data_IF_647105060800
#
_entry.id   IF_647105060800
#
_cell.length_a   1.000
_cell.length_b   1.000
_cell.length_c   1.000
_cell.angle_alpha   90.00
_cell.angle_beta   90.00
_cell.angle_gamma   90.00
#
_symmetry.space_group_name_H-M   'P 1'
#
loop_
_entity.id
_entity.type
_entity.pdbx_description
1 polymer ?
#
# COMPACT_ATOMS: atom_id res chain seq x y z
N UNK A 1 -2.00 6.53 9.90
CA UNK A 1 -3.09 5.25 9.71
C UNK A 1 -1.90 3.71 9.56
N UNK A 2 -1.43 4.40 8.58
CA UNK A 2 -0.69 2.66 8.43
C UNK A 2 0.57 2.70 9.22
N UNK A 3 0.98 3.52 9.36
CA UNK A 3 2.40 3.43 10.52
C UNK A 3 2.14 3.11 11.81
N UNK A 4 0.77 3.28 12.51
CA UNK A 4 0.18 2.64 13.73
C UNK A 4 -0.59 1.95 13.84
N UNK A 5 -1.41 1.52 12.61
CA UNK A 5 -2.71 0.88 13.24
C UNK A 5 -2.81 -0.14 11.82
N UNK A 6 -2.01 0.14 10.76
CA UNK A 6 -1.72 -1.67 9.76
C UNK A 6 -1.04 -2.56 10.17
N UNK A 7 -1.94 -4.02 10.61
CA UNK A 7 -1.08 -5.09 11.10
C UNK A 7 0.23 -5.38 10.24
N UNK A 8 1.31 -6.05 10.91
CA UNK A 8 2.19 -6.07 10.18
C UNK A 8 2.31 -7.81 10.38
N UNK A 9 2.78 -8.30 9.14
CA UNK A 9 3.34 -9.79 8.88
C UNK A 9 5.05 -9.87 9.31
N UNK A 10 6.00 -8.78 10.04
CA UNK A 10 7.21 -8.46 10.14
C UNK A 10 7.50 -9.36 11.72
N UNK A 11 8.15 -9.02 11.96
CA UNK A 11 8.98 -9.85 13.71
C UNK A 11 9.16 -8.69 14.41
N UNK A 12 9.01 -9.18 15.67
CA UNK A 12 9.34 -8.29 16.99
C UNK A 12 10.39 -7.45 16.85
N UNK A 13 12.03 -8.13 16.41
CA UNK A 13 12.89 -7.69 16.47
C UNK A 13 13.08 -7.27 15.05
N UNK A 14 14.31 -6.49 14.82
CA UNK A 14 14.78 -5.85 13.87
C UNK A 14 16.07 -7.50 12.92
N UNK A 15 16.55 -7.72 14.42
CA UNK A 15 17.14 -9.36 13.78
C UNK A 15 16.68 -10.29 13.49
N UNK A 16 15.53 -10.70 14.51
CA UNK A 16 14.84 -11.91 13.78
C UNK A 16 14.19 -11.18 12.58
N UNK A 17 13.92 -9.83 12.03
CA UNK A 17 12.99 -9.78 10.96
C UNK A 17 14.17 -10.08 9.79
N UNK A 18 15.17 -9.93 9.75
CA UNK A 18 16.55 -10.14 9.43
C UNK A 18 16.80 -11.04 8.72
N UNK A 19 16.56 -11.88 9.77
CA UNK A 19 17.12 -13.20 9.70
C UNK A 19 15.90 -14.22 9.35
N UNK A 20 14.47 -14.15 9.53
CA UNK A 20 13.35 -14.96 9.61
C UNK A 20 12.55 -13.95 8.39
N UNK A 21 13.02 -12.80 8.12
CA UNK A 21 11.98 -12.22 6.72
C UNK A 21 10.59 -11.90 7.66
N UNK A 22 9.72 -11.08 6.93
CA UNK A 22 8.41 -10.68 7.00
C UNK A 22 7.69 -11.99 6.55
N UNK A 23 6.05 -12.10 6.55
CA UNK A 23 5.32 -12.73 5.86
C UNK A 23 4.36 -11.81 5.41
N UNK A 24 4.85 -11.40 4.00
CA UNK A 24 3.81 -10.35 3.18
C UNK A 24 2.51 -11.07 2.88
N UNK A 25 1.91 -12.46 3.25
CA UNK A 25 0.28 -12.83 3.14
C UNK A 25 -0.71 -12.25 4.07
N UNK A 26 0.03 -11.84 5.11
CA UNK A 26 -0.62 -11.53 6.25
C UNK A 26 -0.54 -9.96 6.54
N UNK A 27 0.54 -9.14 5.98
CA UNK A 27 0.36 -7.90 6.06
C UNK A 27 0.05 -7.12 5.13
N UNK A 28 -0.84 -5.84 6.06
CA UNK A 28 -1.89 -5.15 5.83
C UNK A 28 -1.27 -4.29 4.83
N UNK A 29 0.25 -3.69 4.83
CA UNK A 29 0.55 -2.97 3.67
C UNK A 29 1.27 -3.47 2.79
N UNK A 30 1.63 -4.92 2.70
CA UNK A 30 1.57 -5.40 1.85
C UNK A 30 0.62 -5.27 0.67
N UNK A 31 -0.83 -6.24 1.18
CA UNK A 31 -1.74 -6.37 0.78
C UNK A 31 -2.38 -4.64 -0.06
N UNK A 32 -2.40 -3.77 0.77
CA UNK A 32 -2.67 -2.43 -0.16
C UNK A 32 -1.35 -1.93 -1.15
N UNK A 33 -0.35 -2.69 -1.33
CA UNK A 33 0.27 -2.22 -2.22
C UNK A 33 0.07 -3.23 -3.04
N UNK A 34 -0.22 -4.04 -3.04
CA UNK A 34 -0.37 -5.47 -4.45
C UNK A 34 -1.69 -4.85 -4.71
N UNK A 35 -2.67 -3.60 -3.95
CA UNK A 35 -3.82 -3.36 -4.92
C UNK A 35 -3.73 -1.94 -5.41
N UNK A 36 -2.85 -1.00 -5.13
CA UNK A 36 -2.70 0.45 -5.56
C UNK A 36 -1.64 0.52 -6.26
N UNK A 37 -0.06 -0.47 -6.34
CA UNK A 37 0.96 -0.16 -6.75
C UNK A 37 0.83 -0.74 -8.46
N UNK A 38 0.80 -0.20 -9.19
CA UNK A 38 0.35 -0.46 -10.99
C UNK A 38 1.81 -1.61 -11.49
N UNK A 39 2.82 -1.30 -11.28
CA UNK A 39 3.86 -2.10 -11.22
C UNK A 39 4.09 -3.44 -10.59
N UNK A 40 3.42 -4.43 -11.31
CA UNK A 40 3.61 -5.81 -10.89
C UNK A 40 5.05 -6.49 -10.65
N UNK A 41 5.93 -5.66 -11.42
CA UNK A 41 7.51 -6.44 -11.09
C UNK A 41 7.69 -5.65 -9.69
N UNK A 42 7.25 -4.28 -9.50
CA UNK A 42 7.85 -3.74 -7.76
C UNK A 42 6.92 -4.44 -6.94
N UNK A 43 5.63 -4.57 -7.38
CA UNK A 43 5.18 -5.71 -6.02
C UNK A 43 5.65 -7.18 -6.08
N UNK A 44 6.18 -7.57 -6.96
CA UNK A 44 6.64 -8.84 -6.72
C UNK A 44 8.31 -8.64 -6.44
N UNK A 45 8.58 -7.86 -6.42
CA UNK A 45 10.09 -7.24 -6.00
C UNK A 45 9.78 -6.87 -4.14
N UNK A 46 9.32 -5.98 -3.70
CA UNK A 46 8.44 -6.07 -2.52
C UNK A 46 8.15 -7.61 -2.13
N UNK A 47 7.78 -8.07 -2.56
CA UNK A 47 7.23 -9.61 -1.73
C UNK A 47 8.55 -10.16 -1.50
N UNK A 48 9.31 -10.45 -2.72
CA UNK A 48 10.71 -11.19 -2.40
C UNK A 48 11.40 -10.15 -1.30
N UNK A 49 11.61 -9.10 -1.34
CA UNK A 49 12.52 -8.14 -0.85
C UNK A 49 12.26 -8.72 0.93
N UNK A 50 10.97 -8.30 1.20
CA UNK A 50 9.90 -8.29 2.58
C UNK A 50 10.32 -9.66 3.25
N UNK A 51 10.24 -10.78 2.73
CA UNK A 51 10.08 -12.22 2.61
C UNK A 51 11.10 -12.60 3.09
N UNK A 52 12.17 -12.03 2.37
CA UNK A 52 13.85 -11.96 2.65
C UNK A 52 14.30 -11.67 3.55
N UNK A 53 13.25 -10.86 4.72
CA UNK A 53 13.57 -10.08 5.62
C UNK A 53 15.41 -9.00 5.06
N UNK A 54 14.65 -8.40 3.87
CA UNK A 54 15.64 -7.69 3.00
C UNK A 54 15.30 -6.40 3.48
N UNK A 55 13.99 -5.98 2.93
CA UNK A 55 13.27 -4.99 3.53
C UNK A 55 12.43 -5.24 4.77
N UNK A 56 12.62 -4.09 5.61
CA UNK A 56 12.47 -3.61 6.65
C UNK A 56 10.58 -3.43 6.93
N UNK A 57 9.91 -4.07 7.98
CA UNK A 57 8.36 -3.55 8.12
C UNK A 57 8.36 -2.14 8.11
N UNK A 58 8.91 -1.34 8.55
CA UNK A 58 9.35 0.54 8.88
C UNK A 58 9.30 0.96 7.15
N UNK A 59 10.06 0.83 6.35
CA UNK A 59 10.24 0.70 4.81
C UNK A 59 9.12 0.10 3.99
N UNK A 60 9.14 -1.39 4.05
CA UNK A 60 7.60 -1.47 3.44
C UNK A 60 6.25 -0.79 3.86
N UNK A 61 6.12 0.22 5.07
CA UNK A 61 4.97 0.98 5.23
C UNK A 61 5.27 2.08 5.30
N UNK A 62 6.37 2.95 4.99
CA UNK A 62 6.68 3.80 4.24
C UNK A 62 6.54 4.05 2.53
N UNK A 63 6.86 2.66 1.65
CA UNK A 63 6.41 2.60 0.27
C UNK A 63 4.92 2.84 0.35
N UNK A 64 4.45 2.12 1.32
CA UNK A 64 2.91 1.87 0.93
C UNK A 64 1.90 3.51 1.38
N UNK A 65 2.87 3.81 2.08
CA UNK A 65 1.88 5.52 2.23
C UNK A 65 2.48 6.60 0.95
N UNK A 66 3.48 6.18 0.50
CA UNK A 66 3.80 7.22 -0.89
C UNK A 66 2.95 6.50 -2.01
N UNK A 67 2.73 5.79 -2.13
CA UNK A 67 2.11 4.69 -3.39
C UNK A 67 0.36 5.00 -3.35
N UNK A 68 -0.22 5.02 -1.64
CA UNK A 68 -1.41 5.50 -1.29
C UNK A 68 -2.00 7.02 -1.43
N UNK A 69 -0.62 7.22 -0.77
CA UNK A 69 -1.06 9.24 -1.42
C UNK A 69 -0.78 9.67 -2.61
N UNK A 70 -0.14 8.80 -3.44
CA UNK A 70 0.25 9.15 -4.84
C UNK A 70 -1.45 9.10 -5.73
N UNK A 71 -1.75 7.74 -4.91
CA UNK A 71 -3.39 7.29 -5.80
C UNK A 71 -4.47 8.03 -4.99
N UNK A 72 -4.57 8.72 -4.21
CA UNK A 72 -5.30 9.76 -3.49
C UNK A 72 -5.65 10.67 -3.91
N UNK A 73 -4.29 11.45 -4.09
CA UNK A 73 -3.85 13.09 -4.47
C UNK A 73 -4.93 13.05 -6.26
N UNK A 74 -4.11 12.14 -7.16
CA UNK A 74 -5.49 12.08 -8.51
C UNK A 74 -6.51 11.29 -8.24
N UNK A 75 -7.21 10.74 -7.33
CA UNK A 75 -8.31 10.58 -6.57
C UNK A 75 -9.64 11.51 -6.50
N UNK A 76 -8.52 12.47 -5.39
CA UNK A 76 -9.29 13.82 -5.20
C UNK A 76 -9.07 14.67 -6.59
N UNK A 77 -8.34 14.75 -6.70
CA UNK A 77 -8.25 15.81 -8.49
C UNK A 77 -9.50 15.73 -9.30
N UNK A 78 -9.35 13.98 -9.90
CA UNK A 78 -10.68 13.59 -10.52
C UNK A 78 -11.77 14.01 -10.21
N UNK A 79 -12.10 13.76 -8.68
CA UNK A 79 -13.55 13.90 -8.01
C UNK A 79 -14.04 15.06 -7.62
N UNK A 80 -12.89 16.09 -7.49
CA UNK A 80 -13.42 17.71 -7.66
C UNK A 80 -13.78 18.19 -9.31
N UNK A 81 -13.27 17.66 -10.57
CA UNK A 81 -13.24 17.84 -11.45
C UNK A 81 -14.89 17.19 -11.69
N UNK A 82 -15.00 16.20 -11.24
CA UNK A 82 -16.47 15.17 -11.76
C UNK A 82 -17.63 15.53 -10.62
N UNK A 83 -17.14 16.62 -9.79
CA UNK A 83 -18.69 17.22 -8.89
C UNK A 83 -19.26 18.53 -10.02
N UNK A 84 -18.49 18.77 -11.54
CA UNK A 84 -19.34 19.96 -12.56
C UNK A 84 -20.15 18.48 -13.60
N UNK A 85 -19.60 17.62 -13.38
CA UNK A 85 -20.52 16.51 -14.28
C UNK A 85 -21.63 15.65 -13.64
N UNK A 86 -21.86 16.18 -12.40
CA UNK A 86 -23.38 14.76 -11.53
C UNK A 86 -24.25 15.14 -12.55
N UNK A 87 -24.55 16.18 -12.88
CA UNK A 87 -25.88 16.05 -13.29
C UNK A 87 -26.17 15.54 -14.69
N UNK A 88 -25.06 15.06 -15.69
CA UNK A 88 -24.69 14.61 -16.54
C UNK A 88 -25.15 12.89 -16.48
N UNK A 89 -24.60 12.30 -14.93
CA UNK A 89 -24.90 10.91 -14.87
C UNK A 89 -26.06 10.53 -13.65
N UNK A 90 -26.42 11.15 -13.25
CA UNK A 90 -27.76 10.98 -12.34
C UNK A 90 -29.26 11.41 -13.33
N UNK A 91 -29.78 10.46 -13.38
CA UNK A 91 -31.18 10.49 -14.33
C UNK A 91 -32.31 11.37 -13.32
N UNK A 92 -32.24 12.64 -13.68
CA UNK A 92 -33.72 13.38 -13.23
C UNK A 92 -35.08 12.78 -13.23
N UNK A 93 -35.86 11.93 -12.59
CA UNK A 93 -37.09 11.91 -12.80
C UNK A 93 -38.15 13.14 -13.42
#
# INVERSE_FOLDING_TARGET
KIKKYAFSGGQATLDEHRKKGGNPDIDVSYQLLNFFEEDDRKVEKIYKDYKSGKLLTSELKQITIETINKFLKGHQERREKASKLIDKFVYKA
#
